data_IF_335616722302
#
_entry.id   IF_335616722302
#
_cell.length_a   1.000
_cell.length_b   1.000
_cell.length_c   1.000
_cell.angle_alpha   90.00
_cell.angle_beta   90.00
_cell.angle_gamma   90.00
#
_symmetry.space_group_name_H-M   'P 1'
#
loop_
_entity.id
_entity.type
_entity.pdbx_description
1 polymer ?
#
# COMPACT_ATOMS: atom_id res chain seq x y z
N UNK A 1 0.28 -1.89 -46.54
CA UNK A 1 0.65 -2.45 -45.12
C UNK A 1 0.36 -1.38 -44.24
N UNK A 2 -0.06 -1.35 -43.13
CA UNK A 2 -0.06 -0.57 -41.82
C UNK A 2 -0.94 -1.44 -41.01
N UNK A 3 -0.39 -2.09 -39.99
CA UNK A 3 -0.71 -2.65 -38.60
C UNK A 3 -1.05 -2.05 -37.82
N UNK A 4 -2.51 -1.85 -37.66
CA UNK A 4 -2.83 -0.60 -36.23
C UNK A 4 -3.59 -2.03 -35.43
N UNK A 5 -2.61 -2.05 -34.94
CA UNK A 5 -2.57 -2.99 -33.39
C UNK A 5 -3.43 -1.97 -31.86
N UNK A 6 -4.54 -1.97 -32.50
CA UNK A 6 -5.33 -1.71 -31.30
C UNK A 6 -5.42 -2.73 -30.13
N UNK A 7 -4.76 -2.61 -29.12
CA UNK A 7 -4.82 -3.60 -27.86
C UNK A 7 -6.28 -3.53 -27.45
N UNK A 8 -6.84 -4.88 -28.00
CA UNK A 8 -8.22 -5.20 -27.67
C UNK A 8 -7.55 -5.45 -26.14
N UNK A 9 -8.40 -4.61 -25.09
CA UNK A 9 -8.36 -5.10 -23.71
C UNK A 9 -9.78 -5.88 -23.71
N UNK A 10 -8.90 -7.47 -23.93
CA UNK A 10 -9.97 -8.88 -23.72
C UNK A 10 -10.95 -8.54 -22.32
N UNK A 11 -12.06 -8.19 -22.60
CA UNK A 11 -13.41 -8.65 -21.42
C UNK A 11 -13.03 -9.06 -20.25
N UNK A 12 -12.76 -7.97 -19.25
CA UNK A 12 -13.29 -9.41 -18.05
C UNK A 12 -14.82 -8.93 -18.15
N UNK A 13 -15.38 -10.01 -18.74
CA UNK A 13 -16.80 -10.51 -18.80
C UNK A 13 -16.95 -10.31 -17.04
N UNK A 14 -17.36 -9.20 -16.71
CA UNK A 14 -18.12 -9.14 -15.20
C UNK A 14 -19.50 -9.79 -15.38
N UNK A 15 -19.17 -11.26 -15.02
CA UNK A 15 -19.97 -12.28 -14.88
C UNK A 15 -21.62 -11.63 -14.43
N UNK A 16 -22.19 -11.66 -14.86
CA UNK A 16 -23.50 -11.09 -14.42
C UNK A 16 -23.78 -11.88 -12.92
N UNK A 17 -23.38 -10.77 -11.83
CA UNK A 17 -23.90 -11.56 -10.30
C UNK A 17 -25.55 -11.46 -10.48
N UNK A 18 -26.19 -12.67 -10.65
CA UNK A 18 -27.57 -13.20 -11.04
C UNK A 18 -27.41 -13.87 -9.48
N UNK A 19 -28.14 -12.41 -9.24
CA UNK A 19 -29.16 -12.69 -7.46
C UNK A 19 -29.66 -13.84 -7.35
N UNK A 20 -29.09 -14.59 -6.76
CA UNK A 20 -29.69 -16.08 -5.90
C UNK A 20 -29.37 -15.55 -3.98
N UNK A 21 -30.18 -14.27 -4.56
CA UNK A 21 -30.64 -13.86 -2.93
C UNK A 21 -32.55 -14.24 -2.60
N UNK A 22 -32.14 -16.06 -2.12
CA UNK A 22 -32.93 -16.41 -1.43
C UNK A 22 -31.86 -16.47 -0.02
N UNK A 23 -32.65 -15.84 1.00
CA UNK A 23 -31.76 -15.44 2.14
C UNK A 23 -31.25 -17.24 2.50
N UNK A 24 -30.16 -17.28 2.60
CA UNK A 24 -29.46 -18.33 2.52
C UNK A 24 -29.64 -19.40 4.02
N UNK A 25 -30.40 -18.00 4.88
CA UNK A 25 -30.48 -18.47 6.64
C UNK A 25 -32.37 -17.96 6.59
N UNK A 26 -33.24 -19.13 7.15
CA UNK A 26 -34.35 -18.39 7.76
C UNK A 26 -34.26 -17.37 8.25
N UNK A 27 -35.22 -16.22 8.47
CA UNK A 27 -34.78 -14.99 9.57
C UNK A 27 -34.71 -15.44 11.07
N UNK A 28 -35.42 -16.98 11.30
CA UNK A 28 -35.27 -17.87 13.00
C UNK A 28 -33.81 -17.53 12.91
N UNK A 29 -32.94 -18.74 12.18
CA UNK A 29 -31.72 -18.67 11.95
C UNK A 29 -30.60 -18.12 12.39
N UNK A 30 -30.57 -16.59 11.48
CA UNK A 30 -30.06 -15.36 11.59
C UNK A 30 -30.45 -14.97 13.19
N UNK A 31 -31.60 -14.90 13.62
CA UNK A 31 -32.07 -14.58 15.07
C UNK A 31 -30.85 -15.40 16.11
N UNK A 32 -31.04 -16.92 15.54
CA UNK A 32 -30.53 -17.66 16.71
C UNK A 32 -28.80 -17.36 16.60
N UNK A 33 -28.00 -17.34 15.31
CA UNK A 33 -26.91 -16.42 15.26
C UNK A 33 -26.61 -15.47 15.75
N UNK A 34 -27.34 -14.42 15.57
CA UNK A 34 -27.35 -13.14 16.71
C UNK A 34 -27.23 -13.19 18.23
N UNK A 35 -28.00 -14.47 18.65
CA UNK A 35 -28.37 -14.51 20.11
C UNK A 35 -26.94 -15.37 20.34
N UNK A 36 -26.25 -16.21 19.38
CA UNK A 36 -25.16 -17.22 19.74
C UNK A 36 -23.81 -15.68 20.16
N UNK A 37 -23.82 -15.31 19.46
CA UNK A 37 -22.68 -13.92 19.12
C UNK A 37 -23.04 -12.90 20.43
N UNK A 38 -24.54 -12.40 20.83
CA UNK A 38 -24.26 -11.80 21.88
C UNK A 38 -24.16 -12.54 22.98
N UNK A 39 -24.24 -13.96 23.58
CA UNK A 39 -23.86 -15.00 24.02
C UNK A 39 -22.83 -15.18 24.54
N UNK A 40 -21.70 -14.78 23.40
CA UNK A 40 -20.19 -14.96 23.23
C UNK A 40 -19.90 -13.37 23.96
N UNK A 41 -20.46 -12.45 23.70
CA UNK A 41 -20.11 -10.84 24.12
C UNK A 41 -20.08 -11.07 25.07
N UNK A 42 -21.91 -11.62 26.00
CA UNK A 42 -22.14 -11.16 27.30
C UNK A 42 -20.73 -12.54 27.97
N UNK A 43 -20.72 -13.41 27.80
CA UNK A 43 -19.86 -14.46 28.82
C UNK A 43 -18.25 -13.57 28.69
N UNK A 44 -17.79 -13.10 27.32
CA UNK A 44 -16.82 -12.24 27.57
C UNK A 44 -16.81 -11.11 28.70
N UNK A 45 -17.84 -10.44 28.54
CA UNK A 45 -18.15 -8.89 29.60
C UNK A 45 -17.44 -9.45 31.15
N UNK A 46 -18.70 -10.56 31.47
CA UNK A 46 -18.70 -11.14 32.97
C UNK A 46 -17.16 -11.54 32.93
N UNK A 47 -16.86 -12.07 32.13
CA UNK A 47 -15.46 -12.66 32.51
C UNK A 47 -14.32 -11.38 32.97
N UNK A 48 -14.60 -10.53 32.04
CA UNK A 48 -14.02 -9.32 32.79
C UNK A 48 -14.30 -8.25 33.57
N UNK A 49 -15.40 -8.70 34.08
CA UNK A 49 -16.19 -7.96 35.07
C UNK A 49 -15.41 -8.93 36.72
N UNK A 50 -15.91 -10.12 36.30
CA UNK A 50 -14.92 -11.02 37.35
C UNK A 50 -13.56 -10.67 37.80
N UNK A 51 -12.82 -10.41 36.45
CA UNK A 51 -11.32 -10.33 36.32
C UNK A 51 -11.27 -9.01 37.35
N UNK A 52 -12.35 -7.92 36.76
CA UNK A 52 -11.82 -6.37 37.69
C UNK A 52 -12.26 -6.62 39.25
N UNK A 53 -13.08 -7.96 39.84
CA UNK A 53 -13.05 -7.86 40.88
C UNK A 53 -14.76 -7.23 41.51
N UNK A 54 -14.80 -6.92 40.35
CA UNK A 54 -16.37 -5.94 40.67
C UNK A 54 -17.12 -6.77 41.16
N UNK A 55 -17.01 -8.80 40.85
CA UNK A 55 -18.01 -9.65 40.93
C UNK A 55 -17.34 -10.61 41.77
N UNK A 56 -16.13 -9.93 42.51
CA UNK A 56 -15.52 -10.59 43.53
C UNK A 56 -15.16 -10.47 44.81
N UNK A 57 -15.83 -10.61 45.41
CA UNK A 57 -15.71 -10.40 47.22
C UNK A 57 -14.17 -10.85 47.78
N UNK A 58 -13.06 -10.89 46.98
CA UNK A 58 -11.74 -11.05 47.57
C UNK A 58 -11.00 -9.75 47.89
N UNK A 59 -10.42 -9.83 48.79
CA UNK A 59 -9.75 -8.16 49.72
C UNK A 59 -8.44 -8.79 48.59
N UNK A 60 -7.91 -7.10 49.17
CA UNK A 60 -6.49 -7.16 48.12
C UNK A 60 -5.47 -8.01 48.61
N UNK A 61 -5.05 -8.75 48.51
CA UNK A 61 -4.06 -9.18 49.16
C UNK A 61 -2.70 -8.60 48.60
N UNK A 62 -1.70 -8.66 49.50
CA UNK A 62 -0.41 -7.57 48.68
C UNK A 62 0.62 -8.86 48.34
N UNK A 63 0.61 -8.76 47.03
CA UNK A 63 1.30 -9.76 46.04
C UNK A 63 2.43 -9.42 45.92
N UNK A 64 4.00 -10.26 46.41
CA UNK A 64 5.01 -9.77 46.10
C UNK A 64 5.23 -10.14 44.10
N UNK A 65 6.56 -9.15 43.71
CA UNK A 65 6.29 -8.98 42.29
C UNK A 65 6.70 -10.67 41.76
N UNK A 66 6.61 -11.20 42.53
CA UNK A 66 7.11 -12.85 41.54
C UNK A 66 5.84 -13.44 41.98
N UNK A 67 4.69 -13.44 42.48
CA UNK A 67 3.74 -13.55 42.48
C UNK A 67 2.83 -13.15 41.52
N UNK A 68 3.33 -11.91 41.19
CA UNK A 68 2.57 -10.94 39.87
C UNK A 68 3.23 -11.69 38.48
N UNK A 69 4.41 -11.82 38.57
CA UNK A 69 5.13 -12.59 37.06
C UNK A 69 4.46 -13.84 37.03
N UNK A 70 4.73 -15.03 37.88
CA UNK A 70 4.15 -16.32 38.15
C UNK A 70 2.46 -16.48 37.34
N UNK A 71 1.92 -15.17 38.31
CA UNK A 71 0.51 -15.04 37.93
C UNK A 71 -0.23 -14.48 36.25
N UNK A 72 0.72 -13.64 35.95
CA UNK A 72 0.65 -12.93 34.39
C UNK A 72 0.75 -14.29 33.07
N UNK A 73 2.05 -14.86 33.91
CA UNK A 73 2.23 -15.91 32.65
C UNK A 73 1.89 -17.37 32.55
N UNK A 74 0.71 -17.45 33.98
CA UNK A 74 -0.47 -18.02 33.98
C UNK A 74 -1.82 -17.95 33.45
N UNK A 75 -2.00 -16.93 33.61
CA UNK A 75 -3.14 -16.13 32.60
C UNK A 75 -2.95 -16.38 30.88
N UNK A 76 -1.46 -16.09 31.23
CA UNK A 76 -1.30 -15.99 29.33
C UNK A 76 -1.20 -17.30 28.87
N UNK A 77 -1.05 -18.21 29.88
CA UNK A 77 -0.99 -19.63 29.41
C UNK A 77 -2.20 -20.23 28.90
N UNK A 78 -3.17 -19.83 30.67
CA UNK A 78 -4.42 -19.74 30.04
C UNK A 78 -5.49 -19.20 28.99
N UNK A 79 -4.88 -18.02 28.49
CA UNK A 79 -5.42 -17.86 27.09
C UNK A 79 -5.06 -18.20 26.51
N UNK A 80 -3.68 -18.48 26.38
CA UNK A 80 -3.30 -19.47 24.55
C UNK A 80 -3.58 -21.07 24.72
N UNK A 81 -3.84 -21.63 25.89
CA UNK A 81 -4.34 -22.91 26.02
C UNK A 81 -6.46 -23.05 26.03
N UNK A 82 -6.76 -21.64 25.85
CA UNK A 82 -8.40 -21.61 25.67
C UNK A 82 -8.74 -21.49 24.03
N UNK A 83 -7.55 -20.49 23.47
CA UNK A 83 -7.55 -20.25 22.24
C UNK A 83 -7.59 -21.40 21.47
N UNK A 84 -6.82 -21.78 21.61
CA UNK A 84 -6.28 -23.43 20.96
C UNK A 84 -7.13 -24.34 21.29
N UNK A 85 -7.91 -24.75 22.33
CA UNK A 85 -9.41 -25.18 22.19
C UNK A 85 -10.20 -24.89 21.67
N UNK A 86 -10.34 -23.64 21.85
CA UNK A 86 -11.54 -23.31 20.72
C UNK A 86 -11.14 -23.50 18.89
N UNK A 87 -10.13 -23.28 18.68
CA UNK A 87 -10.15 -23.21 17.43
C UNK A 87 -9.89 -24.45 17.02
N UNK A 88 -9.92 -25.69 17.98
CA UNK A 88 -9.52 -27.04 17.45
C UNK A 88 -10.83 -27.62 17.68
N UNK A 89 -11.95 -26.98 19.02
CA UNK A 89 -13.38 -26.87 18.54
C UNK A 89 -14.42 -27.05 17.84
N UNK A 90 -13.68 -25.38 17.22
CA UNK A 90 -14.58 -25.06 16.14
C UNK A 90 -14.13 -25.71 14.88
N UNK A 91 -12.98 -25.54 14.54
CA UNK A 91 -12.32 -26.88 13.49
C UNK A 91 -13.15 -28.11 13.13
N UNK A 92 -13.44 -28.74 15.00
CA UNK A 92 -13.66 -30.11 14.23
C UNK A 92 -15.08 -29.73 13.71
N UNK A 93 -15.99 -28.70 14.72
CA UNK A 93 -17.42 -28.13 14.36
C UNK A 93 -17.68 -27.82 12.86
N UNK A 94 -16.66 -27.19 12.28
CA UNK A 94 -17.02 -27.04 11.10
C UNK A 94 -16.46 -28.28 10.09
N UNK A 95 -15.45 -28.95 10.45
CA UNK A 95 -14.83 -29.95 9.43
C UNK A 95 -16.06 -30.95 8.88
N UNK A 96 -16.50 -31.37 10.13
CA UNK A 96 -17.49 -32.59 9.85
C UNK A 96 -18.79 -32.43 8.90
N UNK A 97 -19.42 -31.07 8.58
CA UNK A 97 -20.59 -30.12 7.93
C UNK A 97 -19.71 -30.27 6.42
N UNK A 98 -18.82 -29.87 6.08
CA UNK A 98 -17.78 -29.77 5.26
C UNK A 98 -17.95 -31.16 4.76
N UNK A 99 -17.11 -32.44 5.43
CA UNK A 99 -16.80 -33.54 4.70
C UNK A 99 -18.00 -34.46 4.07
N UNK A 100 -19.51 -34.05 4.88
CA UNK A 100 -20.60 -34.29 4.48
C UNK A 100 -20.93 -33.49 3.23
N UNK A 101 -20.96 -32.72 3.31
CA UNK A 101 -21.40 -31.53 2.13
C UNK A 101 -20.57 -32.23 0.95
N UNK A 102 -19.57 -32.64 0.86
CA UNK A 102 -18.52 -32.73 -0.06
C UNK A 102 -18.75 -34.70 -0.69
N UNK A 103 -18.87 -35.45 0.35
CA UNK A 103 -18.86 -36.72 0.39
C UNK A 103 -19.78 -37.56 0.82
N UNK A 104 -20.73 -37.12 1.86
CA UNK A 104 -21.79 -37.29 2.49
C UNK A 104 -22.90 -38.38 2.01
N UNK A 105 -23.00 -37.18 0.57
CA UNK A 105 -24.43 -38.47 -0.58
C UNK A 105 -25.57 -38.78 0.03
N UNK A 106 -25.94 -39.46 0.12
CA UNK A 106 -27.45 -39.80 0.90
C UNK A 106 -27.48 -39.71 2.53
N UNK A 107 -26.67 -39.63 3.28
CA UNK A 107 -26.29 -39.76 4.83
C UNK A 107 -26.28 -37.89 5.26
N UNK A 108 -25.98 -37.49 4.26
CA UNK A 108 -26.16 -35.87 4.35
C UNK A 108 -26.99 -35.01 4.87
N UNK A 109 -27.38 -34.53 5.86
CA UNK A 109 -28.48 -33.39 5.58
C UNK A 109 -29.00 -32.87 4.60
N UNK A 110 -29.95 -32.15 4.55
CA UNK A 110 -30.16 -31.53 3.88
C UNK A 110 -29.45 -30.07 3.64
N UNK A 111 -29.36 -29.63 4.79
CA UNK A 111 -28.64 -28.06 5.02
C UNK A 111 -27.07 -28.50 5.39
N UNK A 112 -26.61 -29.84 5.23
CA UNK A 112 -25.19 -30.13 4.58
C UNK A 112 -24.73 -30.19 3.07
N UNK A 113 -26.19 -30.84 2.57
CA UNK A 113 -26.16 -30.50 1.16
C UNK A 113 -26.07 -29.47 0.33
N UNK A 114 -26.56 -28.21 0.95
CA UNK A 114 -26.73 -27.06 0.78
C UNK A 114 -25.48 -25.88 0.81
N UNK A 115 -24.34 -26.51 1.72
CA UNK A 115 -23.20 -26.14 1.50
C UNK A 115 -22.41 -26.27 0.79
N UNK A 116 -22.42 -27.54 -0.42
CA UNK A 116 -21.55 -27.63 -1.26
C UNK A 116 -21.05 -26.79 -2.31
N UNK A 117 -22.36 -26.22 -3.14
CA UNK A 117 -22.11 -25.16 -3.59
C UNK A 117 -21.36 -23.90 -2.97
N UNK A 118 -21.40 -23.27 -1.70
CA UNK A 118 -21.27 -22.84 -0.99
C UNK A 118 -19.07 -22.48 -1.04
N UNK A 119 -19.34 -23.90 -0.64
CA UNK A 119 -17.63 -24.64 -0.76
C UNK A 119 -17.11 -24.39 -2.14
N UNK A 120 -17.94 -24.32 -3.10
CA UNK A 120 -17.41 -24.62 -4.89
C UNK A 120 -16.76 -22.89 -4.67
N UNK A 121 -17.79 -22.12 -4.73
CA UNK A 121 -17.44 -20.66 -4.67
C UNK A 121 -16.47 -20.26 -3.56
N UNK A 122 -16.22 -20.67 -2.53
CA UNK A 122 -14.86 -20.04 -1.49
C UNK A 122 -13.58 -20.52 -2.20
N UNK A 123 -13.85 -21.60 -2.77
CA UNK A 123 -12.47 -22.42 -3.34
C UNK A 123 -11.91 -21.77 -4.74
N UNK A 124 -13.01 -21.29 -5.59
CA UNK A 124 -12.51 -20.39 -6.73
C UNK A 124 -12.51 -19.31 -6.35
N UNK A 125 -12.69 -18.47 -5.28
CA UNK A 125 -12.76 -17.41 -5.06
C UNK A 125 -10.84 -17.63 -4.15
N UNK A 126 -10.69 -18.75 -3.52
CA UNK A 126 -9.42 -18.96 -2.77
C UNK A 126 -8.67 -19.01 -3.65
N UNK A 127 -8.54 -19.49 -5.10
CA UNK A 127 -8.04 -19.92 -5.78
C UNK A 127 -7.60 -18.13 -7.01
N UNK A 128 -8.60 -17.63 -7.36
CA UNK A 128 -8.51 -16.17 -7.40
C UNK A 128 -7.40 -15.04 -6.67
N UNK A 129 -8.04 -15.34 -5.62
CA UNK A 129 -7.22 -14.28 -4.22
C UNK A 129 -5.88 -15.08 -4.47
N UNK A 130 -5.19 -16.22 -4.46
CA UNK A 130 -4.01 -16.52 -4.53
C UNK A 130 -3.24 -16.36 -5.89
N UNK A 131 -3.78 -16.03 -6.82
CA UNK A 131 -3.39 -15.40 -8.03
C UNK A 131 -3.14 -14.21 -8.22
N UNK A 132 -4.17 -13.41 -7.39
CA UNK A 132 -4.23 -12.12 -7.39
C UNK A 132 -2.75 -11.92 -6.33
N UNK A 133 -2.68 -12.51 -5.14
CA UNK A 133 -1.93 -12.13 -4.57
C UNK A 133 -0.17 -12.41 -4.54
N UNK A 134 -0.14 -13.40 -5.50
CA UNK A 134 0.84 -13.98 -6.41
C UNK A 134 1.76 -13.10 -7.47
N UNK A 135 0.22 -12.42 -8.40
CA UNK A 135 1.02 -11.44 -9.16
C UNK A 135 1.41 -9.84 -8.78
N UNK A 136 0.40 -9.96 -7.03
CA UNK A 136 0.75 -8.71 -6.40
C UNK A 136 2.17 -8.77 -6.10
N UNK A 137 2.73 -9.85 -5.58
CA UNK A 137 4.43 -10.09 -5.20
C UNK A 137 4.93 -10.01 -6.46
N UNK A 138 4.88 -10.70 -7.41
CA UNK A 138 5.71 -10.21 -8.63
C UNK A 138 5.91 -8.64 -9.04
N UNK A 139 4.70 -8.34 -9.38
CA UNK A 139 5.09 -6.86 -9.84
C UNK A 139 5.74 -5.96 -8.53
N UNK A 140 5.31 -5.93 -7.18
CA UNK A 140 6.75 -5.67 -6.14
C UNK A 140 7.40 -6.07 -5.98
N UNK A 141 8.18 -6.90 -6.65
CA UNK A 141 9.09 -7.47 -6.98
C UNK A 141 10.22 -6.82 -7.86
N UNK A 142 9.62 -6.30 -8.99
CA UNK A 142 9.57 -6.24 -10.54
C UNK A 142 9.86 -4.74 -10.20
N UNK A 143 9.36 -4.60 -9.38
CA UNK A 143 9.15 -2.76 -9.12
C UNK A 143 10.42 -2.54 -8.46
N UNK A 144 10.21 -3.18 -7.55
CA UNK A 144 11.62 -2.83 -6.58
C UNK A 144 12.70 -3.24 -7.03
N UNK A 145 13.06 -3.70 -8.15
CA UNK A 145 14.35 -4.34 -9.14
C UNK A 145 14.55 -2.81 -9.73
N UNK A 146 13.31 -2.05 -10.49
CA UNK A 146 13.69 -1.15 -11.32
C UNK A 146 13.69 -0.28 -10.09
N UNK A 147 13.46 0.09 -9.13
CA UNK A 147 13.71 1.09 -8.28
C UNK A 147 15.35 0.85 -7.35
N UNK A 148 15.79 0.15 -7.64
CA UNK A 148 17.31 -0.27 -7.64
C UNK A 148 18.39 0.41 -8.46
N UNK A 149 17.50 -0.15 -9.82
CA UNK A 149 18.28 -0.14 -11.19
C UNK A 149 18.51 1.73 -10.93
N UNK A 150 16.64 1.95 -10.76
CA UNK A 150 16.70 4.04 -10.63
C UNK A 150 17.53 4.51 -9.70
N UNK A 151 18.47 4.09 -8.64
CA UNK A 151 18.80 4.32 -7.53
C UNK A 151 20.65 4.50 -8.07
N UNK A 152 20.60 3.43 -8.73
CA UNK A 152 22.13 3.15 -9.37
C UNK A 152 22.18 4.00 -10.65
N UNK A 153 21.58 4.50 -10.98
CA UNK A 153 21.83 4.76 -12.24
C UNK A 153 21.23 6.46 -12.05
N UNK A 154 20.84 6.95 -11.33
CA UNK A 154 20.70 8.59 -10.57
C UNK A 154 21.87 8.80 -9.79
N UNK A 155 22.24 7.85 -9.55
CA UNK A 155 24.07 8.01 -8.59
C UNK A 155 24.70 8.27 -9.32
N UNK A 156 24.96 7.20 -10.72
CA UNK A 156 25.96 7.65 -11.60
C UNK A 156 25.95 8.97 -12.45
N UNK A 157 24.23 9.26 -12.56
CA UNK A 157 24.08 10.65 -13.21
C UNK A 157 24.51 11.75 -12.43
N UNK A 158 24.90 11.82 -11.29
CA UNK A 158 24.94 12.52 -10.29
C UNK A 158 26.24 12.99 -10.33
N UNK A 159 27.47 11.79 -10.61
CA UNK A 159 28.99 11.26 -10.54
C UNK A 159 28.86 12.29 -11.55
N UNK A 160 28.36 11.35 -12.77
CA UNK A 160 28.50 12.17 -14.40
C UNK A 160 28.05 13.21 -14.24
N UNK A 161 27.30 14.19 -13.70
CA UNK A 161 27.00 15.68 -14.12
C UNK A 161 28.30 16.35 -13.43
N UNK A 162 28.67 15.99 -11.66
CA UNK A 162 29.41 16.88 -11.11
C UNK A 162 30.80 16.60 -11.63
N UNK A 163 31.25 15.05 -12.82
CA UNK A 163 32.26 15.30 -13.58
C UNK A 163 32.87 16.42 -14.30
N UNK A 164 30.87 16.69 -15.90
CA UNK A 164 31.18 17.08 -16.32
C UNK A 164 31.43 18.88 -16.28
N UNK A 165 30.11 19.30 -15.01
CA UNK A 165 30.72 20.32 -14.24
C UNK A 165 32.03 21.21 -13.75
N UNK A 166 33.17 19.91 -13.52
CA UNK A 166 34.10 19.96 -13.09
C UNK A 166 35.30 20.36 -14.70
N UNK A 167 34.94 19.20 -15.77
CA UNK A 167 35.81 19.55 -16.50
C UNK A 167 35.24 20.93 -17.48
N UNK A 168 34.16 21.29 -17.28
CA UNK A 168 33.63 22.46 -18.10
C UNK A 168 34.32 23.90 -17.62
N UNK A 169 33.98 23.43 -15.83
CA UNK A 169 34.76 24.81 -15.36
C UNK A 169 36.51 25.07 -15.66
N UNK A 170 37.36 23.71 -16.00
CA UNK A 170 38.35 23.57 -16.27
C UNK A 170 38.82 24.12 -17.56
N UNK A 171 37.92 23.93 -18.39
CA UNK A 171 37.59 24.05 -19.99
C UNK A 171 37.51 25.67 -20.11
N UNK A 172 36.84 26.12 -19.17
CA UNK A 172 36.54 27.31 -19.16
C UNK A 172 37.81 28.49 -18.54
N UNK A 173 38.24 28.32 -17.58
CA UNK A 173 39.67 28.19 -17.12
C UNK A 173 40.90 28.30 -18.28
N UNK A 174 41.09 27.51 -18.72
CA UNK A 174 42.17 27.09 -19.94
C UNK A 174 41.96 27.64 -20.72
N UNK A 175 40.68 28.23 -21.81
CA UNK A 175 39.86 29.02 -22.45
C UNK A 175 40.20 30.66 -21.95
N UNK A 176 40.02 30.84 -20.61
CA UNK A 176 40.65 31.96 -19.99
C UNK A 176 41.89 32.62 -20.33
N UNK A 177 42.34 31.70 -19.83
CA UNK A 177 43.83 31.82 -20.06
C UNK A 177 45.07 31.90 -21.20
N UNK A 178 44.22 31.49 -22.26
CA UNK A 178 44.37 31.16 -23.28
C UNK A 178 43.97 32.48 -23.97
N UNK A 179 43.73 33.53 -23.26
CA UNK A 179 43.28 35.08 -24.07
C UNK A 179 44.39 35.70 -23.62
N UNK A 180 45.88 36.59 -24.72
CA UNK A 180 46.65 36.85 -24.51
C UNK A 180 46.55 38.31 -23.36
N UNK A 181 45.25 38.96 -24.20
CA UNK A 181 45.44 40.20 -24.10
C UNK A 181 44.37 40.35 -22.83
N UNK A 182 45.33 41.19 -21.83
CA UNK A 182 44.90 42.06 -20.44
C UNK A 182 43.66 42.59 -20.68
N UNK A 183 42.81 43.42 -21.49
CA UNK A 183 41.44 44.25 -21.68
C UNK A 183 40.53 43.44 -22.24
N UNK A 184 40.55 42.17 -23.24
CA UNK A 184 39.74 41.72 -23.33
C UNK A 184 39.14 40.77 -22.41
N UNK A 185 40.32 39.99 -21.61
CA UNK A 185 39.85 39.23 -20.11
C UNK A 185 38.80 40.15 -19.23
N UNK A 186 39.39 41.40 -18.90
CA UNK A 186 38.32 42.00 -18.05
C UNK A 186 37.00 41.99 -18.24
N UNK A 187 37.03 42.55 -19.98
CA UNK A 187 35.62 42.70 -20.44
C UNK A 187 34.95 41.55 -20.39
N UNK A 188 35.42 40.34 -20.37
CA UNK A 188 34.84 38.90 -20.49
C UNK A 188 34.31 38.75 -19.04
N UNK A 189 35.01 39.28 -18.30
CA UNK A 189 34.80 39.02 -16.56
C UNK A 189 33.33 40.23 -16.23
N UNK A 190 33.46 40.99 -17.00
CA UNK A 190 31.87 42.02 -17.06
C UNK A 190 31.13 41.65 -17.76
N UNK A 191 31.41 41.02 -18.32
CA UNK A 191 30.32 40.52 -19.31
C UNK A 191 29.56 39.19 -18.65
N UNK A 192 30.47 38.47 -17.87
CA UNK A 192 30.09 37.02 -16.60
C UNK A 192 28.92 37.45 -15.53
N UNK A 193 29.44 38.52 -15.17
CA UNK A 193 28.72 38.89 -13.88
C UNK A 193 27.31 39.74 -14.25
N UNK A 194 27.52 40.15 -15.23
CA UNK A 194 26.07 40.66 -16.25
C UNK A 194 25.50 39.55 -16.68
N UNK A 195 26.08 38.73 -16.78
CA UNK A 195 25.15 37.42 -17.39
C UNK A 195 24.70 36.93 -16.10
N UNK A 196 25.16 36.82 -15.05
CA UNK A 196 24.74 35.97 -13.94
C UNK A 196 23.68 36.89 -13.07
N UNK A 197 23.81 38.11 -13.39
CA UNK A 197 22.86 38.42 -12.43
C UNK A 197 21.47 38.69 -13.69
N UNK A 198 21.95 38.82 -14.76
CA UNK A 198 20.79 38.15 -15.70
C UNK A 198 20.00 37.34 -15.45
N UNK A 199 20.65 35.98 -15.50
CA UNK A 199 20.10 34.77 -15.25
C UNK A 199 19.47 34.27 -13.81
N UNK A 200 19.72 35.26 -13.04
CA UNK A 200 19.45 35.31 -11.45
C UNK A 200 18.08 36.10 -11.36
N UNK A 201 18.22 37.27 -12.12
CA UNK A 201 16.60 37.96 -12.77
C UNK A 201 15.72 36.95 -12.87
N UNK A 202 15.85 36.40 -14.00
CA UNK A 202 15.33 35.45 -15.11
C UNK A 202 14.91 34.63 -14.18
N UNK A 203 15.50 33.64 -13.59
CA UNK A 203 14.97 32.73 -12.07
C UNK A 203 13.89 33.32 -11.34
N UNK A 204 13.92 34.09 -11.01
CA UNK A 204 13.07 34.99 -9.91
C UNK A 204 11.81 35.24 -10.84
N UNK A 205 12.20 35.67 -11.99
CA UNK A 205 11.07 36.08 -12.25
C UNK A 205 10.36 34.83 -12.90
N UNK A 206 10.31 33.80 -13.26
CA UNK A 206 10.56 32.08 -14.02
C UNK A 206 9.54 31.98 -12.69
N UNK A 207 10.21 31.66 -11.50
CA UNK A 207 9.59 31.40 -10.29
C UNK A 207 8.36 32.12 -9.65
N UNK A 208 8.11 33.46 -9.55
CA UNK A 208 7.17 34.16 -9.17
C UNK A 208 6.00 34.06 -10.34
N UNK A 209 6.77 34.44 -11.55
CA UNK A 209 5.26 33.87 -12.69
C UNK A 209 4.81 32.44 -12.55
N UNK A 210 5.51 31.55 -12.30
CA UNK A 210 4.85 29.66 -11.74
C UNK A 210 3.77 29.66 -10.29
N UNK A 211 4.40 30.44 -9.28
CA UNK A 211 4.15 30.70 -8.21
C UNK A 211 2.53 31.82 -8.18
N UNK A 212 2.24 32.47 -8.97
CA UNK A 212 1.42 33.38 -9.40
C UNK A 212 0.54 32.19 -10.16
N UNK A 213 0.62 31.66 -10.88
CA UNK A 213 -0.63 30.85 -12.14
C UNK A 213 -0.38 29.82 -10.99
N UNK A 214 0.16 29.02 -10.31
CA UNK A 214 -0.50 27.83 -9.35
C UNK A 214 -1.25 28.19 -7.68
N UNK A 215 -0.82 29.32 -7.84
CA UNK A 215 -1.53 30.10 -6.37
C UNK A 215 -3.14 30.86 -6.86
N UNK A 216 -3.30 31.58 -7.98
CA UNK A 216 -3.87 31.57 -9.00
C UNK A 216 -5.28 31.27 -8.84
N UNK A 217 -5.41 29.95 -8.51
CA UNK A 217 -6.67 28.64 -8.49
C UNK A 217 -7.05 28.42 -10.19
N UNK A 218 -6.25 29.00 -11.14
CA UNK A 218 -6.09 28.47 -12.81
C UNK A 218 -5.70 27.07 -12.55
N UNK A 219 -6.25 26.29 -13.21
CA UNK A 219 -6.83 24.79 -14.02
C UNK A 219 -5.65 24.46 -15.09
N UNK A 220 -4.15 25.03 -14.47
CA UNK A 220 -2.96 25.10 -15.26
C UNK A 220 -2.94 23.87 -16.02
N UNK A 221 -3.51 22.55 -14.96
CA UNK A 221 -2.74 21.48 -15.30
C UNK A 221 -3.80 20.88 -16.96
N UNK A 222 -4.72 21.03 -17.04
CA UNK A 222 -5.56 21.53 -18.37
C UNK A 222 -4.88 21.73 -19.50
N UNK A 223 -4.48 23.17 -19.41
CA UNK A 223 -3.80 24.08 -20.38
C UNK A 223 -2.48 24.02 -20.96
N UNK A 224 -2.27 23.32 -22.01
CA UNK A 224 -0.70 23.18 -22.45
C UNK A 224 0.36 24.19 -22.28
N UNK A 225 -0.18 25.35 -22.48
CA UNK A 225 1.03 26.39 -22.49
C UNK A 225 1.48 26.78 -20.65
N UNK A 226 0.12 26.66 -19.69
CA UNK A 226 0.57 26.77 -18.41
C UNK A 226 0.88 25.69 -17.80
N UNK A 227 1.19 24.77 -18.41
CA UNK A 227 1.71 23.05 -18.16
C UNK A 227 3.03 23.35 -18.16
N UNK A 228 3.43 23.88 -19.29
CA UNK A 228 4.95 24.22 -19.68
C UNK A 228 5.44 25.22 -19.11
N UNK A 229 4.56 26.65 -18.55
CA UNK A 229 5.76 27.29 -17.89
C UNK A 229 5.48 26.69 -16.42
N UNK A 230 4.58 26.30 -15.62
CA UNK A 230 4.73 25.84 -14.46
C UNK A 230 5.82 24.79 -14.01
N UNK A 231 6.04 23.46 -14.99
CA UNK A 231 5.98 22.20 -14.92
C UNK A 231 8.09 22.53 -15.37
N UNK A 232 8.11 23.41 -16.28
CA UNK A 232 9.59 23.50 -16.70
C UNK A 232 10.30 22.65 -17.57
N UNK A 233 9.62 22.18 -18.58
CA UNK A 233 10.32 21.24 -19.64
C UNK A 233 12.13 22.26 -19.92
N UNK A 234 12.23 22.23 -19.14
CA UNK A 234 13.89 23.06 -19.52
C UNK A 234 14.60 21.91 -20.38
N UNK A 235 14.44 22.06 -21.70
CA UNK A 235 15.13 21.68 -23.23
C UNK A 235 16.54 22.29 -22.69
N UNK A 236 17.38 22.62 -21.70
CA UNK A 236 18.30 23.36 -21.23
C UNK A 236 19.12 23.12 -19.97
N UNK A 237 18.96 21.74 -19.91
CA UNK A 237 19.96 21.32 -18.70
C UNK A 237 21.55 20.59 -19.91
N UNK A 238 22.19 21.66 -20.33
CA UNK A 238 23.33 20.96 -21.06
C UNK A 238 24.83 21.47 -19.69
#
# INVERSE_FOLDING_TARGET
MSHNQVDEMDGVEMTETENRTSPLLTEDEQRILDFYDRLEELQQEIAFLKAQGVLSQDEPMEASDEDLTSARQEVLKAKATYQVKHNVIESVLIANPILKAIHGGKNATAAEQDLAPLIELRDDLSITLTELSTRVLSTRNEFKGVETENMVTARTNTELATTMLALAKEAAIQNKESINDPKARQQLDELEVSMKTSRQRWRIMKETASATIVGSGVDWARNPKLLEIVLGSDGDDG
#
